data_IF_972946508271
#
_entry.id   IF_972946508271
#
_cell.length_a   1.000
_cell.length_b   1.000
_cell.length_c   1.000
_cell.angle_alpha   90.00
_cell.angle_beta   90.00
_cell.angle_gamma   90.00
#
_symmetry.space_group_name_H-M   'P 1'
#
loop_
_entity.id
_entity.type
_entity.pdbx_description
1 polymer ?
#
# COMPACT_ATOMS: atom_id res chain seq x y z
N UNK A 1 -45.54 20.97 -5.67
CA UNK A 1 -44.51 20.23 -6.29
C UNK A 1 -43.36 19.71 -4.88
N UNK A 2 -42.76 18.59 -4.30
CA UNK A 2 -41.82 18.12 -3.62
C UNK A 2 -40.57 18.66 -3.57
N UNK A 3 -40.10 19.54 -2.58
CA UNK A 3 -39.11 19.87 -3.17
C UNK A 3 -38.13 18.82 -2.44
N UNK A 4 -36.84 18.34 -2.95
CA UNK A 4 -36.26 17.09 -2.45
C UNK A 4 -35.14 17.80 -1.39
N UNK A 5 -35.10 17.59 -0.19
CA UNK A 5 -34.04 18.09 0.82
C UNK A 5 -32.90 17.12 0.08
N UNK A 6 -31.57 18.18 -0.40
CA UNK A 6 -30.12 17.32 -0.17
C UNK A 6 -29.70 16.88 1.14
N UNK A 7 -29.70 15.58 1.29
CA UNK A 7 -29.45 14.91 2.65
C UNK A 7 -27.70 14.65 2.15
N UNK A 8 -27.22 15.18 2.87
CA UNK A 8 -25.58 14.57 2.91
C UNK A 8 -25.36 13.22 3.14
N UNK A 9 -25.04 12.70 2.13
CA UNK A 9 -24.91 11.18 2.38
C UNK A 9 -23.28 11.07 2.63
N UNK A 10 -22.94 10.94 3.98
CA UNK A 10 -21.47 10.34 4.01
C UNK A 10 -21.49 9.16 3.17
N UNK A 11 -20.93 8.59 2.28
CA UNK A 11 -20.39 7.58 1.71
C UNK A 11 -19.78 6.94 2.67
N UNK A 12 -20.16 5.14 3.10
CA UNK A 12 -19.38 4.26 3.78
C UNK A 12 -18.00 4.26 2.98
N UNK A 13 -17.04 3.94 3.76
CA UNK A 13 -16.35 3.25 3.69
C UNK A 13 -16.02 2.17 2.55
N UNK A 14 -15.79 2.66 1.48
CA UNK A 14 -16.09 0.95 0.52
C UNK A 14 -13.94 0.50 -0.05
N UNK A 15 -13.74 -0.44 1.05
CA UNK A 15 -12.73 -1.07 0.78
C UNK A 15 -13.04 -1.88 -0.58
N UNK A 16 -11.98 -1.52 -1.44
CA UNK A 16 -11.43 -1.80 -2.87
C UNK A 16 -10.00 -2.98 -2.70
N UNK A 17 -9.78 -4.10 -3.56
CA UNK A 17 -9.00 -4.79 -3.63
C UNK A 17 -7.92 -3.60 -4.84
N UNK A 18 -6.68 -3.78 -4.22
CA UNK A 18 -5.74 -2.58 -5.04
C UNK A 18 -4.97 -4.31 -5.84
N UNK A 19 -4.68 -4.98 -5.22
CA UNK A 19 -3.85 -5.95 -6.28
C UNK A 19 -3.29 -6.95 -5.76
N UNK A 20 -1.83 -7.56 -5.98
CA UNK A 20 -1.14 -8.54 -5.21
C UNK A 20 -0.15 -7.85 -5.26
N UNK A 21 0.85 -8.29 -3.79
CA UNK A 21 1.90 -7.64 -3.27
C UNK A 21 3.23 -7.97 -4.07
N UNK A 22 3.98 -7.30 -4.62
CA UNK A 22 5.31 -7.86 -5.17
C UNK A 22 6.11 -9.05 -4.45
N UNK A 23 6.04 -8.66 -2.93
CA UNK A 23 7.18 -9.03 -2.17
C UNK A 23 6.21 -10.60 -2.07
N UNK A 24 5.34 -10.06 -0.80
CA UNK A 24 4.38 -11.62 -0.29
C UNK A 24 3.55 -12.36 -1.20
N UNK A 25 2.94 -12.01 -2.06
CA UNK A 25 1.78 -12.41 -3.29
C UNK A 25 0.69 -12.53 -2.76
N UNK A 26 0.14 -11.36 -1.29
CA UNK A 26 -0.78 -11.19 -0.66
C UNK A 26 -1.40 -10.42 -1.38
N UNK A 27 -2.90 -10.63 -0.83
CA UNK A 27 -3.71 -9.45 -1.52
C UNK A 27 -3.49 -8.30 -0.74
N UNK A 28 -3.81 -6.98 -1.35
CA UNK A 28 -3.58 -5.74 -1.17
C UNK A 28 -4.94 -5.00 -0.51
N UNK A 29 -5.94 -4.78 0.03
CA UNK A 29 -6.85 -3.96 0.10
C UNK A 29 -6.50 -2.40 0.45
N UNK A 30 -7.11 -1.58 -0.08
CA UNK A 30 -7.39 -0.31 -0.12
C UNK A 30 -7.33 0.68 1.34
N UNK A 31 -7.71 0.05 2.35
CA UNK A 31 -7.55 0.46 3.75
C UNK A 31 -5.85 -0.08 3.98
N UNK A 32 -5.39 -0.54 3.65
CA UNK A 32 -3.62 -1.12 3.89
C UNK A 32 -2.88 0.22 3.16
N UNK A 33 -2.11 0.21 3.97
CA UNK A 33 -0.75 1.05 3.35
C UNK A 33 0.45 0.47 2.12
N UNK A 34 0.13 0.69 0.96
CA UNK A 34 0.79 0.61 0.15
C UNK A 34 1.39 1.54 -1.06
N UNK A 35 2.21 1.02 -1.73
CA UNK A 35 2.84 2.00 -2.64
C UNK A 35 3.11 1.24 -4.32
N UNK A 36 2.81 2.11 -4.90
CA UNK A 36 2.72 1.67 -6.85
C UNK A 36 3.97 1.45 -7.11
N UNK A 37 4.62 1.07 -7.98
CA UNK A 37 6.20 1.04 -8.33
C UNK A 37 5.67 1.29 -9.90
N UNK A 38 6.71 1.54 -10.60
CA UNK A 38 6.52 2.05 -12.10
C UNK A 38 6.38 0.68 -12.88
N UNK A 39 5.32 0.87 -13.94
CA UNK A 39 4.64 0.16 -14.42
C UNK A 39 3.36 -0.70 -13.54
N UNK A 40 3.05 -0.22 -12.28
CA UNK A 40 1.49 -0.62 -11.69
C UNK A 40 1.77 -1.23 -11.18
N UNK A 41 2.61 -1.90 -10.58
CA UNK A 41 2.97 -3.21 -9.54
C UNK A 41 2.89 -2.49 -8.08
N UNK A 42 1.87 -3.45 -7.61
CA UNK A 42 1.35 -2.68 -6.27
C UNK A 42 2.58 -3.74 -5.14
N UNK A 43 2.56 -3.29 -4.20
CA UNK A 43 3.32 -3.89 -2.49
C UNK A 43 2.93 -3.22 -1.57
N UNK A 44 2.85 -3.76 -0.87
CA UNK A 44 2.89 -3.25 1.00
C UNK A 44 4.09 -2.52 1.13
N UNK A 45 3.53 -1.28 1.94
CA UNK A 45 4.65 -0.24 2.53
C UNK A 45 5.86 -1.04 3.41
N UNK A 46 5.20 -2.02 4.10
CA UNK A 46 6.33 -2.52 4.81
C UNK A 46 6.95 -3.98 4.48
N UNK A 47 6.62 -4.60 3.01
CA UNK A 47 7.42 -5.40 2.93
C UNK A 47 8.08 -4.38 1.62
N UNK A 48 8.44 -3.37 1.20
CA UNK A 48 8.79 -2.30 0.44
C UNK A 48 10.24 -1.80 1.36
N UNK A 49 9.76 -1.62 2.93
CA UNK A 49 10.66 -1.30 3.65
C UNK A 49 11.70 -2.16 4.10
N UNK A 50 11.21 -3.28 4.34
CA UNK A 50 12.03 -4.54 4.61
C UNK A 50 13.35 -4.93 3.36
N UNK A 51 12.82 -4.51 2.48
CA UNK A 51 13.71 -5.31 0.96
C UNK A 51 14.47 -3.74 1.20
N UNK A 52 14.25 -2.75 1.51
CA UNK A 52 15.36 -1.32 0.96
C UNK A 52 16.39 -1.40 2.24
N UNK A 53 15.80 -2.06 3.77
CA UNK A 53 16.62 -2.41 4.82
C UNK A 53 17.79 -3.39 4.47
N UNK A 54 16.97 -4.50 4.01
CA UNK A 54 17.99 -5.34 3.37
C UNK A 54 19.17 -4.78 2.74
N UNK A 55 18.63 -4.72 1.91
CA UNK A 55 19.86 -3.61 0.44
C UNK A 55 20.71 -2.76 1.48
N UNK A 56 20.59 -2.11 2.26
CA UNK A 56 21.46 -1.23 3.01
C UNK A 56 22.62 -1.89 3.56
N UNK A 57 21.88 -2.98 4.22
CA UNK A 57 22.97 -3.92 5.10
C UNK A 57 23.99 -4.36 4.12
N UNK A 58 23.51 -4.78 3.39
CA UNK A 58 24.39 -5.71 1.90
C UNK A 58 25.61 -4.63 1.72
N UNK A 59 25.06 -3.22 1.19
CA UNK A 59 26.10 -1.87 0.54
C UNK A 59 26.98 -1.65 2.46
N UNK A 60 26.86 -1.79 3.00
CA UNK A 60 27.32 -1.68 4.33
C UNK A 60 28.10 -2.83 4.65
N UNK A 61 29.77 -3.19 4.22
CA UNK A 61 30.10 -4.43 4.62
C UNK A 61 30.58 -3.98 5.95
N UNK A 62 30.16 -4.88 6.66
CA UNK A 62 30.27 -4.77 8.26
C UNK A 62 31.64 -4.39 8.55
N UNK A 63 31.43 -3.35 9.04
CA UNK A 63 32.56 -2.57 9.82
C UNK A 63 32.74 -3.32 11.15
N UNK A 64 33.50 -4.72 11.05
CA UNK A 64 34.33 -5.29 12.07
C UNK A 64 35.02 -4.17 12.55
N UNK A 65 34.66 -3.55 14.21
CA UNK A 65 35.33 -3.22 14.91
C UNK A 65 35.52 -3.87 16.08
#
# INVERSE_FOLDING_TARGET
>A
MLRRKKTWNRKKNIIRNVGLCKYCNQMIVSDESFVMFMGGIPAHYACMKKDDEERQLEIEPKKET
#
